data_IF_906739217251
#
_entry.id   IF_906739217251
#
_cell.length_a   1.000
_cell.length_b   1.000
_cell.length_c   1.000
_cell.angle_alpha   90.00
_cell.angle_beta   90.00
_cell.angle_gamma   90.00
#
_symmetry.space_group_name_H-M   'P 1'
#
loop_
_entity.id
_entity.type
_entity.pdbx_description
1 polymer ?
#
# COMPACT_ATOMS: atom_id res chain seq x y z
N UNK A 1 -4.17 -24.79 -9.25
CA UNK A 1 -3.64 -24.31 -10.20
C UNK A 1 -3.82 -24.02 -11.49
N UNK A 2 -5.45 -24.63 -11.93
CA UNK A 2 -5.89 -24.07 -13.10
C UNK A 2 -6.98 -22.88 -12.63
N UNK A 3 -6.96 -22.68 -12.21
CA UNK A 3 -7.71 -21.56 -12.06
C UNK A 3 -6.70 -20.16 -11.82
N UNK A 4 -6.13 -19.67 -11.47
CA UNK A 4 -5.28 -18.60 -12.01
C UNK A 4 -5.22 -18.56 -13.44
N UNK A 5 -5.02 -18.69 -13.93
CA UNK A 5 -4.73 -19.25 -15.38
C UNK A 5 -6.04 -18.87 -16.36
N UNK A 6 -7.28 -18.93 -15.65
CA UNK A 6 -8.60 -18.55 -16.37
C UNK A 6 -9.58 -17.23 -15.86
N UNK A 7 -9.06 -17.51 -14.52
CA UNK A 7 -9.12 -16.12 -14.15
C UNK A 7 -8.82 -14.21 -15.18
N UNK A 8 -8.33 -14.21 -16.55
CA UNK A 8 -7.97 -13.25 -16.69
C UNK A 8 -9.14 -13.25 -18.16
N UNK A 9 -9.73 -14.64 -18.01
CA UNK A 9 -11.25 -14.79 -19.35
C UNK A 9 -11.98 -14.26 -18.41
N UNK A 10 -12.32 -14.56 -17.11
CA UNK A 10 -13.54 -14.47 -16.07
C UNK A 10 -13.30 -12.86 -15.65
N UNK A 11 -12.48 -12.11 -15.57
CA UNK A 11 -12.16 -10.71 -15.02
C UNK A 11 -12.86 -9.79 -16.34
N UNK A 12 -12.63 -10.38 -17.47
CA UNK A 12 -13.07 -9.40 -18.79
C UNK A 12 -14.08 -9.81 -19.17
N UNK A 13 -15.01 -10.72 -18.82
CA UNK A 13 -16.44 -10.78 -19.37
C UNK A 13 -16.96 -9.92 -18.15
N UNK A 14 -16.45 -10.52 -17.07
CA UNK A 14 -17.09 -9.22 -16.13
C UNK A 14 -17.08 -8.06 -15.74
N UNK A 15 -15.71 -7.43 -16.62
CA UNK A 15 -15.62 -6.06 -16.71
C UNK A 15 -16.57 -5.52 -18.11
N UNK A 16 -16.75 -6.31 -18.82
CA UNK A 16 -17.98 -6.40 -19.96
C UNK A 16 -19.35 -6.28 -19.96
N UNK A 17 -19.43 -7.30 -19.01
CA UNK A 17 -20.95 -7.22 -18.51
C UNK A 17 -21.40 -5.98 -17.29
N UNK A 18 -20.13 -5.94 -16.54
CA UNK A 18 -20.25 -4.39 -15.85
C UNK A 18 -20.56 -3.13 -17.06
N UNK A 19 -19.66 -3.12 -17.76
CA UNK A 19 -19.49 -1.88 -18.68
C UNK A 19 -20.84 -2.10 -19.67
N UNK A 20 -21.90 -2.74 -19.78
CA UNK A 20 -23.11 -3.32 -20.83
C UNK A 20 -24.53 -2.58 -19.67
N UNK A 21 -24.30 -2.84 -18.37
CA UNK A 21 -25.15 -2.81 -17.49
C UNK A 21 -24.89 -1.11 -16.83
N UNK A 22 -23.98 -0.58 -17.09
CA UNK A 22 -23.56 0.80 -16.56
C UNK A 22 -23.88 1.97 -17.75
N UNK A 23 -24.92 2.96 -17.11
CA UNK A 23 -26.02 3.71 -17.69
C UNK A 23 -25.31 5.27 -17.92
N UNK A 24 -23.93 5.28 -17.11
CA UNK A 24 -23.22 6.80 -16.60
C UNK A 24 -21.93 5.82 -16.29
N UNK A 25 -21.21 6.35 -17.12
CA UNK A 25 -19.60 5.89 -16.91
C UNK A 25 -18.85 6.91 -16.84
N UNK A 26 -19.51 8.38 -16.15
CA UNK A 26 -18.20 9.26 -15.84
C UNK A 26 -18.84 9.37 -14.04
N UNK A 27 -19.98 8.85 -13.74
CA UNK A 27 -20.23 8.83 -12.73
C UNK A 27 -19.10 7.51 -11.65
N UNK A 28 -19.54 6.37 -12.78
CA UNK A 28 -18.79 5.17 -11.77
C UNK A 28 -17.04 5.28 -11.32
N UNK A 29 -16.62 6.17 -12.96
CA UNK A 29 -15.26 6.42 -12.26
C UNK A 29 -14.77 7.79 -11.77
N UNK A 30 -15.58 8.68 -11.43
CA UNK A 30 -16.04 9.22 -10.18
C UNK A 30 -16.07 8.89 -8.84
N UNK A 31 -17.20 7.56 -8.96
CA UNK A 31 -16.80 6.80 -7.48
C UNK A 31 -15.59 6.43 -7.32
N UNK A 32 -15.06 5.72 -8.54
CA UNK A 32 -13.70 5.03 -8.25
C UNK A 32 -12.63 5.42 -7.50
N UNK A 33 -12.34 6.57 -8.40
CA UNK A 33 -11.89 7.70 -7.89
C UNK A 33 -11.37 8.23 -6.40
N UNK A 34 -12.80 8.70 -6.06
CA UNK A 34 -13.12 9.22 -4.30
C UNK A 34 -12.94 7.73 -3.77
N UNK A 35 -13.09 6.55 -4.16
CA UNK A 35 -12.64 5.33 -3.29
C UNK A 35 -11.11 5.31 -3.20
N UNK A 36 -10.24 5.49 -4.63
CA UNK A 36 -9.49 5.34 -4.56
C UNK A 36 -8.06 6.77 -3.54
N UNK A 37 -9.00 7.83 -3.94
CA UNK A 37 -8.35 8.75 -3.15
C UNK A 37 -8.43 8.75 -1.56
N UNK A 38 -9.65 7.40 -0.60
CA UNK A 38 -10.11 7.46 0.56
C UNK A 38 -9.17 6.23 0.77
N UNK A 39 -8.87 5.22 0.37
CA UNK A 39 -7.87 4.72 -0.30
C UNK A 39 -6.69 5.06 1.05
N UNK A 40 -6.09 5.97 -0.26
CA UNK A 40 -4.65 6.49 0.07
C UNK A 40 -4.69 7.18 0.80
N UNK A 41 -5.39 7.99 1.16
CA UNK A 41 -5.05 8.86 2.09
C UNK A 41 -5.43 8.19 3.58
N UNK A 42 -6.37 6.89 3.30
CA UNK A 42 -6.52 6.34 4.89
C UNK A 42 -4.47 5.75 5.19
N UNK A 43 -4.39 4.93 3.99
CA UNK A 43 -3.13 4.44 4.26
C UNK A 43 -1.91 5.65 4.73
N UNK A 44 -1.98 6.66 3.94
CA UNK A 44 -1.04 7.40 4.27
C UNK A 44 -0.88 8.31 5.93
N UNK A 45 -2.29 8.52 6.10
CA UNK A 45 -2.94 8.92 7.66
C UNK A 45 -2.32 7.89 8.34
N UNK A 46 -2.65 6.44 8.31
CA UNK A 46 -2.18 5.30 8.72
C UNK A 46 -0.64 5.17 9.26
N UNK A 47 -0.08 5.64 8.06
CA UNK A 47 1.54 5.70 7.77
C UNK A 47 2.61 6.51 8.58
N UNK A 48 1.92 8.03 8.53
CA UNK A 48 1.75 9.01 9.19
C UNK A 48 1.99 9.45 10.84
N UNK A 49 0.62 8.61 10.94
CA UNK A 49 -0.05 9.21 12.62
C UNK A 49 -0.16 8.05 13.11
N UNK A 50 -0.74 7.18 12.72
CA UNK A 50 -1.10 5.73 13.55
C UNK A 50 0.44 4.97 13.99
N UNK A 51 1.12 4.41 13.21
CA UNK A 51 2.59 4.10 13.10
C UNK A 51 3.29 4.66 14.02
N UNK A 52 3.29 6.48 13.96
CA UNK A 52 3.96 7.12 14.52
C UNK A 52 3.88 7.27 15.94
N UNK A 53 2.63 7.26 16.58
CA UNK A 53 2.04 7.50 17.19
C UNK A 53 2.28 6.28 18.18
N UNK A 54 2.11 5.15 18.16
CA UNK A 54 2.45 4.14 18.60
C UNK A 54 3.77 3.88 19.34
N UNK A 55 4.40 4.14 18.16
CA UNK A 55 6.06 3.97 18.28
C UNK A 55 6.37 4.76 19.53
N UNK A 56 5.58 6.24 19.05
CA UNK A 56 5.98 7.01 20.56
C UNK A 56 5.31 6.92 21.69
N UNK A 57 4.50 6.28 21.98
CA UNK A 57 3.52 6.03 23.12
C UNK A 57 4.60 4.46 24.05
N UNK A 58 5.06 3.93 22.79
CA UNK A 58 5.99 2.89 23.45
C UNK A 58 6.94 2.84 24.00
N UNK A 59 7.82 3.72 22.66
CA UNK A 59 9.43 3.76 22.97
C UNK A 59 9.83 5.20 23.76
N UNK A 60 9.16 6.24 23.78
CA UNK A 60 9.33 6.98 24.05
C UNK A 60 10.34 7.99 23.02
N UNK A 61 11.06 7.40 22.09
CA UNK A 61 11.77 7.77 21.38
C UNK A 61 10.61 8.66 19.81
N UNK A 62 12.33 9.50 19.44
CA UNK A 62 11.42 10.60 18.27
C UNK A 62 10.43 9.93 16.96
N UNK A 63 9.63 9.02 16.36
CA UNK A 63 9.51 8.14 15.61
C UNK A 63 9.87 8.58 14.18
N UNK A 64 9.86 9.88 13.49
CA UNK A 64 10.68 10.77 12.52
C UNK A 64 11.47 10.24 11.99
N UNK A 65 12.77 10.30 13.30
CA UNK A 65 13.80 10.05 13.15
C UNK A 65 13.96 8.53 12.41
N UNK A 66 13.49 7.36 13.31
CA UNK A 66 13.37 5.78 12.92
C UNK A 66 12.67 5.89 11.00
N UNK A 67 11.44 6.73 10.97
CA UNK A 67 11.02 6.79 9.69
C UNK A 67 11.94 7.10 8.45
N UNK A 68 13.05 8.55 8.87
CA UNK A 68 13.79 8.92 7.97
C UNK A 68 14.85 7.88 7.54
N UNK A 69 15.35 7.09 8.98
CA UNK A 69 16.65 6.12 8.73
C UNK A 69 15.55 4.93 7.89
N UNK A 70 14.47 4.46 7.43
CA UNK A 70 13.91 3.59 6.88
C UNK A 70 13.89 4.02 5.54
N UNK A 71 14.24 5.01 5.20
CA UNK A 71 13.63 5.74 3.78
C UNK A 71 13.98 5.01 2.66
N UNK A 72 15.00 4.27 2.33
CA UNK A 72 15.68 3.05 1.70
C UNK A 72 14.18 1.81 1.49
N UNK A 73 14.00 1.35 3.04
CA UNK A 73 12.63 0.11 2.67
C UNK A 73 12.00 0.57 2.53
N UNK A 74 11.61 1.96 2.33
CA UNK A 74 10.12 2.48 1.71
C UNK A 74 10.41 2.75 0.68
N UNK A 75 11.55 3.17 -0.18
CA UNK A 75 11.86 2.98 -1.69
C UNK A 75 11.75 1.90 -2.14
N UNK A 76 12.65 1.24 -1.51
CA UNK A 76 11.83 -0.38 -2.05
C UNK A 76 11.11 -1.26 -2.28
N UNK A 77 10.37 -0.34 -1.63
CA UNK A 77 9.17 -1.33 -1.17
C UNK A 77 7.98 -0.68 -2.37
N UNK A 78 8.24 0.56 -2.57
CA UNK A 78 7.57 0.84 -3.37
C UNK A 78 7.87 0.34 -4.97
N UNK A 79 9.10 0.33 -5.06
CA UNK A 79 9.25 -0.16 -6.51
C UNK A 79 9.24 -1.45 -6.81
N UNK A 80 9.19 -2.68 -5.73
CA UNK A 80 8.95 -3.39 -5.91
C UNK A 80 7.28 -4.30 -5.64
N UNK A 81 6.55 -3.12 -5.06
CA UNK A 81 4.96 -3.63 -4.19
C UNK A 81 4.95 -5.18 -4.21
N UNK A 82 5.94 -5.77 -3.06
CA UNK A 82 5.73 -6.88 -2.59
C UNK A 82 6.87 -7.03 -0.98
N UNK A 83 5.89 -7.00 0.24
CA UNK A 83 6.12 -7.37 1.09
C UNK A 83 7.58 -8.51 1.47
N UNK A 84 7.35 -9.29 0.84
CA UNK A 84 8.60 -10.28 1.04
C UNK A 84 9.82 -9.83 0.25
N UNK A 85 9.77 -9.22 -0.76
CA UNK A 85 10.94 -9.07 -1.68
C UNK A 85 11.64 -7.65 -0.55
N UNK A 86 10.73 -6.80 -0.09
CA UNK A 86 11.59 -5.43 0.87
C UNK A 86 11.91 -6.02 2.62
N UNK A 87 11.52 -7.40 2.61
CA UNK A 87 11.96 -7.92 4.19
C UNK A 87 13.72 -7.65 4.37
N UNK A 88 14.34 -8.05 3.18
CA UNK A 88 15.80 -8.37 3.82
C UNK A 88 16.40 -6.75 3.85
N UNK A 89 16.11 -5.71 3.01
CA UNK A 89 16.42 -4.56 2.77
C UNK A 89 15.44 -4.30 4.46
N UNK A 90 14.50 -3.93 4.74
CA UNK A 90 13.89 -3.35 6.17
C UNK A 90 14.77 -3.76 7.18
N UNK A 91 15.12 -4.85 7.23
CA UNK A 91 15.77 -5.82 8.60
C UNK A 91 17.48 -5.04 8.41
N UNK A 92 17.85 -4.95 7.32
CA UNK A 92 19.31 -3.93 7.18
C UNK A 92 19.34 -2.59 7.78
N UNK A 93 18.06 -1.91 7.32
CA UNK A 93 18.02 -0.32 7.87
C UNK A 93 17.40 -0.77 9.44
N UNK A 94 17.58 -1.61 9.76
CA UNK A 94 16.80 -1.55 11.56
C UNK A 94 18.36 -1.96 12.03
N UNK A 95 19.12 -2.68 11.36
CA UNK A 95 20.45 -2.81 12.16
C UNK A 95 21.42 -2.05 11.90
N UNK A 96 21.54 -1.21 10.95
CA UNK A 96 22.31 -0.20 10.54
C UNK A 96 22.14 1.00 10.64
N UNK A 97 20.94 1.54 10.45
CA UNK A 97 20.40 2.62 10.67
C UNK A 97 20.03 2.90 11.75
N UNK A 98 19.44 2.15 12.54
CA UNK A 98 18.47 2.48 13.39
C UNK A 98 18.80 1.91 14.93
N UNK A 99 20.07 0.86 14.95
CA UNK A 99 20.50 -0.40 15.89
C UNK A 99 19.86 -1.08 16.71
N UNK A 100 19.07 -1.70 16.05
CA UNK A 100 18.11 -2.23 16.92
C UNK A 100 18.40 -3.78 16.52
#
# INVERSE_FOLDING_TARGET
>A
LFHHRLSPIGVLSLIAAKFLEMEDLAEVFGKLGLYFAVVVSGIVFHGVVVLPAIYFLLTRKNPYTFLLNMGQAIATAFGTSSSSATLPVTLQCLEEKNHI
#
